data_IF_779395682859
#
_entry.id   IF_779395682859
#
_cell.length_a   1.000
_cell.length_b   1.000
_cell.length_c   1.000
_cell.angle_alpha   90.00
_cell.angle_beta   90.00
_cell.angle_gamma   90.00
#
_symmetry.space_group_name_H-M   'P 1'
#
loop_
_entity.id
_entity.type
_entity.pdbx_description
1 polymer ?
#
# COMPACT_ATOMS: atom_id res chain seq x y z
N UNK A 1 -0.15 -37.52 11.68
CA UNK A 1 1.21 -37.49 11.72
C UNK A 1 1.29 -35.72 11.52
N UNK A 2 1.62 -35.52 12.48
CA UNK A 2 2.10 -33.56 12.46
C UNK A 2 3.11 -33.52 11.37
N UNK A 3 2.98 -32.92 10.58
CA UNK A 3 3.88 -32.21 10.03
C UNK A 3 4.60 -31.17 10.85
N UNK A 4 5.59 -31.59 11.46
CA UNK A 4 6.27 -30.68 12.55
C UNK A 4 6.95 -29.46 11.55
N UNK A 5 6.65 -28.68 11.81
CA UNK A 5 7.21 -26.83 11.61
C UNK A 5 8.80 -27.05 11.15
N UNK A 6 9.46 -27.51 10.63
CA UNK A 6 10.89 -27.22 10.37
C UNK A 6 11.03 -26.15 9.23
N UNK A 7 11.55 -24.87 10.54
CA UNK A 7 11.96 -23.64 9.76
C UNK A 7 10.92 -22.18 9.76
N UNK A 8 10.72 -22.16 11.11
CA UNK A 8 9.99 -21.07 11.91
C UNK A 8 11.18 -19.95 11.99
N UNK A 9 12.39 -19.74 11.32
CA UNK A 9 13.21 -18.40 11.31
C UNK A 9 12.66 -17.78 10.23
N UNK A 10 11.34 -16.89 10.10
CA UNK A 10 10.56 -16.69 8.98
C UNK A 10 9.81 -15.70 9.28
N UNK A 11 9.73 -14.42 8.19
CA UNK A 11 9.27 -13.74 8.77
C UNK A 11 7.28 -14.22 8.12
N UNK A 12 6.46 -13.62 9.14
CA UNK A 12 5.23 -13.88 9.15
C UNK A 12 3.87 -13.39 9.24
N UNK A 13 2.43 -12.92 9.10
CA UNK A 13 1.50 -12.49 9.35
C UNK A 13 0.71 -13.13 10.09
N UNK A 14 -0.17 -13.94 9.45
CA UNK A 14 -0.75 -14.39 10.76
C UNK A 14 -1.01 -16.07 10.59
N UNK A 15 -1.25 -17.02 11.78
CA UNK A 15 -1.23 -18.34 12.06
C UNK A 15 -2.64 -19.07 11.23
N UNK A 16 -2.94 -20.45 11.42
CA UNK A 16 -4.06 -21.22 11.20
C UNK A 16 -4.99 -20.87 12.69
N UNK A 17 -6.19 -20.65 12.10
CA UNK A 17 -7.24 -20.43 13.29
C UNK A 17 -7.46 -21.70 14.28
N UNK A 18 -7.40 -21.78 15.59
CA UNK A 18 -7.75 -22.23 16.44
C UNK A 18 -8.83 -22.12 17.18
N UNK A 19 -9.66 -23.11 17.17
CA UNK A 19 -11.38 -23.19 17.90
C UNK A 19 -10.28 -22.68 19.66
N UNK A 20 -10.99 -21.76 20.65
CA UNK A 20 -10.72 -21.70 21.79
C UNK A 20 -11.93 -21.59 22.56
N UNK A 21 -11.64 -21.45 23.99
CA UNK A 21 -12.70 -21.11 25.03
C UNK A 21 -12.54 -19.72 25.33
N UNK A 22 -12.98 -18.44 25.09
CA UNK A 22 -12.80 -17.25 26.03
C UNK A 22 -13.75 -16.49 26.17
N UNK A 23 -14.11 -15.95 27.23
CA UNK A 23 -14.92 -15.42 27.43
C UNK A 23 -14.74 -13.68 27.25
N UNK A 24 -15.72 -13.40 26.23
CA UNK A 24 -15.56 -12.27 25.93
C UNK A 24 -16.71 -11.39 26.74
N UNK A 25 -17.24 -11.62 27.62
CA UNK A 25 -18.60 -10.30 28.24
C UNK A 25 -17.52 -9.29 28.23
N UNK A 26 -16.82 -8.91 28.83
CA UNK A 26 -16.33 -7.44 28.88
C UNK A 26 -15.97 -6.89 27.67
N UNK A 27 -16.41 -7.46 26.39
CA UNK A 27 -15.87 -6.91 24.62
C UNK A 27 -17.03 -7.00 24.34
N UNK A 28 -17.98 -7.84 24.43
CA UNK A 28 -19.46 -8.00 23.66
C UNK A 28 -20.52 -8.09 25.03
N UNK A 29 -21.32 -6.76 24.64
CA UNK A 29 -22.51 -7.00 25.57
C UNK A 29 -23.64 -7.82 25.56
N UNK A 30 -23.74 -8.42 23.74
CA UNK A 30 -24.66 -9.52 23.47
C UNK A 30 -24.33 -10.35 23.23
N UNK A 31 -24.73 -11.37 23.60
CA UNK A 31 -24.83 -12.55 23.06
C UNK A 31 -23.89 -13.39 22.15
N UNK A 32 -22.89 -14.08 22.34
CA UNK A 32 -22.39 -14.71 21.32
C UNK A 32 -22.57 -16.07 20.66
N UNK A 33 -22.53 -16.54 19.11
CA UNK A 33 -23.37 -17.98 19.03
C UNK A 33 -21.75 -18.30 17.93
N UNK A 34 -22.20 -19.87 18.37
CA UNK A 34 -20.99 -20.57 17.50
C UNK A 34 -19.63 -20.69 18.19
N UNK A 35 -18.72 -21.34 17.40
CA UNK A 35 -17.14 -21.06 17.89
C UNK A 35 -16.35 -19.49 17.57
N UNK A 36 -15.98 -19.65 18.77
CA UNK A 36 -14.46 -18.54 18.78
C UNK A 36 -13.36 -19.14 18.35
N UNK A 37 -12.47 -18.48 17.49
CA UNK A 37 -11.68 -19.05 16.53
C UNK A 37 -10.22 -17.69 16.73
N UNK A 38 -9.73 -18.54 17.56
CA UNK A 38 -8.07 -17.47 17.42
C UNK A 38 -6.85 -17.80 16.65
N UNK A 39 -6.68 -16.54 15.71
CA UNK A 39 -5.57 -16.39 15.45
C UNK A 39 -4.19 -15.43 16.12
N UNK A 40 -3.14 -16.05 16.12
CA UNK A 40 -1.65 -15.40 16.39
C UNK A 40 -1.56 -14.49 15.01
N UNK A 41 -1.24 -13.06 15.25
CA UNK A 41 -0.92 -12.25 14.11
C UNK A 41 0.64 -11.44 14.49
N UNK A 42 1.26 -11.31 13.36
CA UNK A 42 2.22 -10.49 14.04
C UNK A 42 2.39 -9.14 13.93
N UNK A 43 3.32 -8.12 14.13
CA UNK A 43 3.35 -6.72 14.67
C UNK A 43 2.90 -6.41 13.35
N UNK A 44 3.15 -6.74 12.12
CA UNK A 44 2.78 -6.08 10.60
C UNK A 44 1.97 -6.97 10.41
N UNK A 45 0.74 -8.12 10.73
CA UNK A 45 -0.41 -8.01 10.65
C UNK A 45 -1.28 -6.66 11.29
N UNK A 46 -0.83 -7.03 13.03
CA UNK A 46 -1.59 -5.82 13.73
C UNK A 46 -1.59 -4.24 13.46
N UNK A 47 -0.51 -4.05 12.29
CA UNK A 47 -0.12 -2.98 11.77
C UNK A 47 -1.18 -2.29 10.68
N UNK A 48 -1.39 -3.88 10.38
CA UNK A 48 -2.25 -3.51 8.91
C UNK A 48 -3.73 -3.73 9.14
N UNK A 49 -3.85 -4.57 10.49
CA UNK A 49 -5.43 -4.37 10.25
C UNK A 49 -5.56 -3.10 11.44
N UNK A 50 -4.77 -2.32 12.11
CA UNK A 50 -5.07 -1.20 12.76
C UNK A 50 -5.94 -0.09 12.13
N UNK A 51 -7.05 -0.01 12.60
CA UNK A 51 -7.93 1.61 12.17
C UNK A 51 -7.60 2.59 12.56
N UNK A 52 -6.83 3.10 13.26
CA UNK A 52 -5.92 4.07 13.74
C UNK A 52 -5.08 4.69 12.89
N UNK A 53 -5.02 6.20 12.99
CA UNK A 53 -4.28 7.41 11.96
C UNK A 53 -2.55 6.75 12.46
N UNK A 54 -1.97 6.56 11.08
CA UNK A 54 -0.43 5.95 11.49
C UNK A 54 0.69 7.99 10.90
N UNK A 55 1.71 8.10 11.83
CA UNK A 55 2.16 8.78 11.06
C UNK A 55 3.23 8.20 10.17
N UNK A 56 3.24 9.27 9.21
CA UNK A 56 4.81 8.95 7.76
C UNK A 56 5.72 10.00 7.53
N UNK A 57 6.50 10.14 7.58
CA UNK A 57 7.46 10.85 7.14
C UNK A 57 7.26 11.25 5.83
N UNK A 58 7.35 12.47 5.78
CA UNK A 58 7.13 13.41 3.74
C UNK A 58 8.09 14.36 3.81
N UNK A 59 8.69 14.38 2.12
CA UNK A 59 9.38 15.57 2.48
C UNK A 59 8.84 16.83 1.48
N UNK A 60 8.14 17.81 1.78
CA UNK A 60 7.78 18.98 1.58
C UNK A 60 8.86 19.67 0.61
N UNK A 61 8.09 20.11 -1.00
CA UNK A 61 9.21 20.44 -1.79
C UNK A 61 8.78 21.86 -2.33
N UNK A 62 7.23 22.17 -1.96
CA UNK A 62 6.94 23.36 -2.64
C UNK A 62 5.00 23.58 -2.11
N UNK A 63 4.49 24.44 -2.70
CA UNK A 63 3.39 24.79 -2.45
C UNK A 63 2.16 25.12 -3.79
N UNK A 64 1.14 24.69 -3.72
CA UNK A 64 0.16 25.29 -4.61
C UNK A 64 -1.05 25.84 -3.57
N UNK A 65 -0.87 27.12 -4.38
CA UNK A 65 -1.67 28.21 -3.72
C UNK A 65 -2.99 28.23 -4.62
N UNK A 66 -4.64 28.24 -4.32
CA UNK A 66 -5.63 28.64 -4.98
C UNK A 66 -6.48 29.96 -4.44
N UNK A 67 -6.48 30.85 -5.12
CA UNK A 67 -7.14 31.89 -5.21
C UNK A 67 -8.67 31.82 -5.17
N UNK A 68 -9.31 33.15 -4.49
CA UNK A 68 -10.45 33.09 -4.43
C UNK A 68 -11.05 33.63 -6.09
N UNK A 69 -11.93 32.84 -6.69
CA UNK A 69 -12.37 33.77 -8.17
C UNK A 69 -12.83 34.67 -7.11
N UNK A 70 -12.49 36.12 -8.12
CA UNK A 70 -13.25 37.15 -8.30
C UNK A 70 -14.66 36.51 -8.57
N UNK A 71 -15.69 37.99 -7.69
CA UNK A 71 -17.10 37.64 -7.70
C UNK A 71 -17.40 38.42 -9.19
N UNK A 72 -17.07 38.06 -9.96
CA UNK A 72 -17.66 39.13 -11.77
C UNK A 72 -18.47 37.89 -12.17
N UNK A 73 -19.01 36.66 -11.74
CA UNK A 73 -20.42 35.71 -12.59
C UNK A 73 -21.76 36.57 -13.14
N UNK A 74 -21.72 37.17 -12.43
CA UNK A 74 -23.29 38.31 -12.47
C UNK A 74 -23.12 39.39 -13.93
N UNK A 75 -21.56 39.90 -14.04
CA UNK A 75 -21.81 41.22 -15.11
C UNK A 75 -20.98 40.27 -16.34
N UNK A 76 -20.09 39.06 -16.08
CA UNK A 76 -19.89 38.53 -17.93
C UNK A 76 -20.97 37.82 -18.39
N UNK A 77 -21.43 37.21 -17.50
CA UNK A 77 -22.94 36.55 -18.25
C UNK A 77 -23.87 37.43 -18.96
N UNK A 78 -24.05 38.26 -18.34
CA UNK A 78 -24.71 39.07 -19.36
C UNK A 78 -24.34 39.52 -20.58
N UNK A 79 -23.01 39.99 -20.35
CA UNK A 79 -22.02 40.58 -21.80
C UNK A 79 -21.70 39.48 -22.47
N UNK A 80 -21.73 38.13 -22.43
CA UNK A 80 -21.61 37.41 -23.21
C UNK A 80 -23.34 36.83 -24.03
N UNK A 81 -23.94 37.41 -23.43
CA UNK A 81 -25.33 37.52 -24.42
C UNK A 81 -25.74 38.25 -25.37
N UNK A 82 -24.79 38.85 -25.63
CA UNK A 82 -24.59 40.26 -26.34
C UNK A 82 -23.69 40.14 -27.47
N UNK A 83 -22.81 39.42 -27.33
CA UNK A 83 -21.85 39.39 -28.49
C UNK A 83 -21.86 37.61 -28.97
N UNK A 84 -22.56 36.73 -29.87
CA UNK A 84 -22.41 35.80 -30.36
C UNK A 84 -21.01 35.94 -31.47
N UNK A 85 -20.12 35.12 -31.33
CA UNK A 85 -18.82 35.01 -32.30
C UNK A 85 -17.38 34.98 -31.10
N UNK A 86 -16.68 33.54 -32.08
CA UNK A 86 -15.67 33.09 -31.65
C UNK A 86 -15.00 33.19 -30.34
N UNK A 87 -14.53 32.01 -29.60
CA UNK A 87 -13.56 31.57 -29.18
C UNK A 87 -13.14 30.14 -29.13
N UNK A 88 -12.38 29.47 -29.55
CA UNK A 88 -11.38 28.25 -29.39
C UNK A 88 -10.81 27.85 -28.37
N UNK A 89 -11.31 26.88 -27.71
CA UNK A 89 -10.64 26.15 -26.92
C UNK A 89 -9.06 26.45 -26.93
N UNK A 90 -8.59 26.87 -26.34
CA UNK A 90 -7.25 26.42 -25.32
C UNK A 90 -7.24 26.35 -24.21
N UNK A 91 -6.94 24.93 -24.09
CA UNK A 91 -6.78 24.63 -22.75
C UNK A 91 -5.90 26.08 -21.88
N UNK A 92 -6.89 26.60 -20.70
CA UNK A 92 -6.34 27.21 -20.20
C UNK A 92 -5.43 27.05 -19.36
N UNK A 93 -4.56 27.44 -18.95
CA UNK A 93 -3.84 27.83 -17.37
C UNK A 93 -4.91 28.46 -16.45
N UNK A 94 -5.62 27.53 -15.61
CA UNK A 94 -6.58 28.20 -14.67
C UNK A 94 -5.25 29.32 -13.77
N UNK A 95 -5.90 30.58 -13.95
CA UNK A 95 -5.26 32.09 -13.06
C UNK A 95 -5.75 32.10 -11.72
N UNK A 96 -6.26 30.83 -11.42
CA UNK A 96 -6.85 30.84 -9.86
C UNK A 96 -5.73 29.82 -8.99
N UNK A 97 -5.18 29.44 -9.58
CA UNK A 97 -4.57 28.49 -9.24
C UNK A 97 -2.74 28.28 -10.00
N UNK A 98 -2.17 28.97 -8.47
CA UNK A 98 -0.36 28.56 -8.94
C UNK A 98 0.48 27.82 -8.03
N UNK A 99 1.06 26.48 -8.68
CA UNK A 99 1.98 25.84 -8.43
C UNK A 99 3.86 26.04 -7.94
N UNK A 100 4.34 25.96 -6.72
CA UNK A 100 5.60 26.82 -7.04
C UNK A 100 6.33 25.34 -6.41
N UNK A 101 7.39 25.66 -6.84
CA UNK A 101 8.53 24.78 -6.05
C UNK A 101 10.27 25.13 -5.74
N UNK A 102 10.66 24.91 -4.86
CA UNK A 102 11.40 24.91 -4.35
C UNK A 102 12.85 25.01 -5.41
N UNK A 103 13.56 25.77 -5.52
CA UNK A 103 14.82 26.04 -6.44
C UNK A 103 15.82 25.06 -5.21
N UNK A 104 15.71 24.65 -4.24
CA UNK A 104 16.84 24.17 -3.31
C UNK A 104 16.30 22.20 -3.48
N UNK A 105 17.58 21.80 -4.54
CA UNK A 105 17.20 20.46 -4.51
C UNK A 105 18.04 19.93 -3.00
N UNK A 106 18.54 20.62 -2.44
CA UNK A 106 19.38 20.23 -1.07
C UNK A 106 18.72 19.93 -0.20
N UNK A 107 18.72 18.05 -0.34
CA UNK A 107 18.15 17.69 1.10
C UNK A 107 19.22 17.86 2.15
N UNK A 108 18.77 17.50 3.63
CA UNK A 108 19.47 17.76 4.61
C UNK A 108 20.77 16.90 4.78
N UNK A 109 22.37 17.83 4.76
CA UNK A 109 23.17 17.42 4.35
C UNK A 109 23.92 16.01 5.65
N UNK A 110 24.43 15.21 5.01
CA UNK A 110 24.42 13.39 5.42
C UNK A 110 26.11 13.21 5.37
N UNK A 111 26.81 14.63 5.81
CA UNK A 111 28.24 14.02 6.21
C UNK A 111 28.39 13.37 7.02
N UNK A 112 29.49 12.94 7.28
CA UNK A 112 29.91 11.95 8.51
C UNK A 112 30.29 13.11 9.48
N UNK A 113 30.96 14.00 8.69
CA UNK A 113 31.58 15.40 9.86
C UNK A 113 29.93 16.46 10.31
N UNK A 114 30.61 15.94 11.69
CA UNK A 114 28.76 17.35 12.27
C UNK A 114 29.50 18.58 12.10
N UNK A 115 30.44 18.67 12.11
CA UNK A 115 30.40 20.11 12.03
C UNK A 115 30.48 20.66 10.70
N UNK A 116 30.92 20.04 9.56
CA UNK A 116 30.41 20.20 8.09
C UNK A 116 28.89 20.08 8.17
N UNK A 117 27.95 19.08 8.56
CA UNK A 117 27.09 19.15 8.17
C UNK A 117 26.06 20.75 9.33
N UNK A 118 26.41 21.17 10.11
CA UNK A 118 26.60 21.84 10.91
C UNK A 118 26.81 23.23 9.99
N UNK A 119 27.75 23.67 9.14
CA UNK A 119 28.00 24.49 8.36
C UNK A 119 27.20 24.88 7.19
N UNK A 120 26.89 23.44 6.12
CA UNK A 120 25.90 23.13 5.04
C UNK A 120 24.20 23.75 5.73
N UNK A 121 23.79 23.08 7.05
CA UNK A 121 23.00 23.86 7.70
C UNK A 121 22.75 25.29 7.84
N UNK A 122 23.67 26.18 8.51
CA UNK A 122 23.60 27.57 8.17
C UNK A 122 23.71 28.50 6.85
N UNK A 123 24.00 27.42 5.73
CA UNK A 123 24.57 28.07 4.45
C UNK A 123 23.08 28.20 3.95
N UNK A 124 22.26 26.85 4.07
CA UNK A 124 21.17 26.54 3.59
C UNK A 124 19.81 27.38 4.43
N UNK A 125 19.98 27.79 5.87
CA UNK A 125 19.33 29.08 6.45
C UNK A 125 19.71 30.09 6.01
N UNK A 126 20.48 30.89 5.51
CA UNK A 126 21.11 31.98 4.73
C UNK A 126 20.69 31.96 3.55
N UNK A 127 20.36 30.72 2.65
CA UNK A 127 19.62 31.09 1.26
C UNK A 127 18.21 30.70 1.44
N UNK A 128 17.22 30.38 2.62
CA UNK A 128 15.83 29.91 2.84
C UNK A 128 15.22 31.56 1.96
N UNK A 129 15.36 32.79 2.40
CA UNK A 129 14.93 34.08 1.94
C UNK A 129 15.12 34.06 0.45
N UNK A 130 15.61 33.68 -0.38
CA UNK A 130 16.21 33.41 -1.76
C UNK A 130 15.37 32.17 -2.97
N UNK A 131 14.47 31.64 -1.84
CA UNK A 131 13.65 30.26 -1.98
C UNK A 131 12.47 30.78 -3.32
N UNK A 132 12.03 30.48 -4.69
CA UNK A 132 10.80 30.94 -4.99
C UNK A 132 9.58 30.60 -4.38
N UNK A 133 9.54 29.37 -3.44
CA UNK A 133 8.56 28.90 -2.40
C UNK A 133 8.39 30.26 -1.33
N UNK A 134 9.37 30.64 -0.68
CA UNK A 134 9.47 31.03 0.48
C UNK A 134 9.31 32.88 -0.02
N UNK A 135 9.69 33.34 -0.63
CA UNK A 135 9.37 34.69 -1.47
C UNK A 135 7.71 34.88 -1.68
N UNK A 136 7.12 34.05 -2.38
CA UNK A 136 5.97 33.49 -2.73
C UNK A 136 4.86 33.73 -1.91
N UNK A 137 5.20 32.51 0.04
CA UNK A 137 4.62 32.52 0.56
C UNK A 137 4.44 34.33 1.80
N UNK A 138 5.74 34.85 1.42
CA UNK A 138 5.70 36.21 2.08
C UNK A 138 5.23 37.20 1.31
N UNK A 139 4.67 36.63 0.22
CA UNK A 139 4.23 37.71 -0.49
C UNK A 139 2.62 37.85 -1.03
N UNK A 140 2.17 36.77 -0.47
CA UNK A 140 0.53 36.63 -0.33
C UNK A 140 -0.30 37.28 0.23
N UNK A 141 -0.93 38.00 -0.51
CA UNK A 141 -2.31 38.63 0.38
C UNK A 141 -3.15 37.71 0.91
N UNK A 142 -3.16 37.56 1.91
CA UNK A 142 -4.58 36.12 2.52
C UNK A 142 -5.69 36.00 2.90
N UNK A 143 -5.96 37.65 2.05
CA UNK A 143 -7.86 37.61 1.59
C UNK A 143 -7.80 37.43 0.68
N UNK A 144 -6.96 37.79 -0.17
CA UNK A 144 -7.38 36.78 -1.67
C UNK A 144 -7.20 35.21 -2.24
N UNK A 145 -6.24 34.57 -0.71
CA UNK A 145 -6.43 33.29 -1.01
C UNK A 145 -7.48 32.56 -0.13
N UNK A 146 -7.88 31.46 -1.12
CA UNK A 146 -8.62 30.10 -1.15
C UNK A 146 -8.24 29.49 -0.15
N UNK A 147 -6.81 28.60 -0.45
CA UNK A 147 -6.30 27.60 -0.10
C UNK A 147 -4.81 27.28 -0.26
N UNK A 148 -4.45 27.06 0.50
CA UNK A 148 -2.54 26.39 0.64
C UNK A 148 -2.35 25.05 0.95
N UNK A 149 -1.96 24.49 0.10
CA UNK A 149 -1.31 22.83 0.17
C UNK A 149 0.07 22.79 -0.41
N UNK A 150 0.49 21.78 0.98
CA UNK A 150 1.87 21.46 0.49
C UNK A 150 1.83 20.44 -0.77
N UNK A 151 3.52 20.92 -1.66
CA UNK A 151 3.63 19.68 -2.44
C UNK A 151 4.63 19.01 -1.69
N UNK A 152 4.66 17.73 -1.83
CA UNK A 152 5.31 16.38 -1.42
C UNK A 152 5.65 15.94 -2.62
N UNK A 153 7.03 15.57 -3.10
CA UNK A 153 7.74 14.75 -3.36
C UNK A 153 8.11 12.87 -2.67
N UNK A 154 7.55 11.59 -3.56
CA UNK A 154 7.55 10.53 -3.45
C UNK A 154 8.89 10.10 -3.67
N UNK A 155 9.48 8.81 -3.55
CA UNK A 155 10.22 8.20 -3.95
C UNK A 155 10.80 8.42 -5.32
N UNK A 156 9.57 8.06 -5.85
CA UNK A 156 9.35 8.34 -7.50
C UNK A 156 9.80 9.40 -8.35
N UNK A 157 9.67 10.43 -7.12
CA UNK A 157 9.89 11.88 -7.82
C UNK A 157 8.66 12.13 -7.87
N UNK A 158 7.37 11.28 -7.92
CA UNK A 158 6.31 12.04 -8.45
C UNK A 158 5.40 12.68 -7.18
N UNK A 159 5.09 13.94 -7.37
CA UNK A 159 4.21 15.48 -7.29
C UNK A 159 2.84 14.90 -6.68
N UNK A 160 2.15 15.21 -5.53
CA UNK A 160 1.50 14.97 -5.04
C UNK A 160 1.16 16.01 -3.91
N UNK A 161 -0.03 16.77 -2.94
CA UNK A 161 -0.18 17.33 -2.40
C UNK A 161 -1.25 16.69 -1.33
N UNK A 162 -0.57 18.23 -0.16
CA UNK A 162 -0.82 17.28 1.41
C UNK A 162 -2.05 18.60 1.54
N UNK A 163 -3.36 18.20 2.20
CA UNK A 163 -3.94 19.03 2.01
C UNK A 163 -4.15 19.19 3.82
N UNK A 164 -3.75 20.61 3.95
CA UNK A 164 -3.57 21.30 5.79
C UNK A 164 -4.62 21.63 6.09
N UNK A 165 -4.67 21.50 7.27
CA UNK A 165 -5.66 21.88 8.20
C UNK A 165 -5.43 22.97 9.04
N UNK A 166 -6.39 24.17 9.55
CA UNK A 166 -6.45 25.11 9.77
C UNK A 166 -6.50 26.52 8.89
N UNK A 167 -6.55 27.80 9.99
CA UNK A 167 -6.11 29.09 8.51
C UNK A 167 -5.28 29.00 7.32
N UNK A 168 -5.60 29.77 6.52
CA UNK A 168 -4.18 30.17 5.53
C UNK A 168 -2.97 30.96 6.23
N UNK A 169 -3.02 31.10 7.14
CA UNK A 169 -1.73 31.56 8.18
C UNK A 169 -1.24 30.70 8.55
N UNK A 170 -1.92 29.47 9.14
CA UNK A 170 -1.14 28.01 9.79
C UNK A 170 -0.80 27.34 8.67
N UNK A 171 -1.28 27.43 7.22
CA UNK A 171 -0.69 26.75 5.95
C UNK A 171 0.13 27.06 5.48
N UNK A 172 0.52 28.47 5.56
CA UNK A 172 1.56 28.99 4.61
C UNK A 172 2.76 28.82 5.95
N UNK A 173 2.98 29.16 6.93
CA UNK A 173 3.55 28.79 8.00
C UNK A 173 4.42 27.15 8.31
N UNK A 174 3.06 26.25 8.05
CA UNK A 174 3.69 24.83 7.74
C UNK A 174 4.35 24.87 6.35
N UNK A 175 4.67 25.16 5.47
CA UNK A 175 4.66 25.09 4.23
C UNK A 175 6.54 25.49 4.51
N UNK A 176 6.21 26.97 4.72
CA UNK A 176 7.84 27.91 4.92
C UNK A 176 8.63 27.12 6.16
N UNK A 177 7.91 26.63 7.06
CA UNK A 177 8.76 25.87 8.39
C UNK A 177 9.27 24.47 7.61
N UNK A 178 8.39 23.75 7.00
CA UNK A 178 8.69 22.45 6.50
C UNK A 178 9.54 22.18 4.67
N UNK A 179 9.64 22.90 3.94
CA UNK A 179 10.24 22.83 2.97
C UNK A 179 11.41 22.82 3.00
N UNK A 180 12.03 21.34 1.97
CA UNK A 180 13.25 20.58 2.22
C UNK A 180 13.57 20.08 3.04
N UNK A 181 12.72 19.99 4.35
CA UNK A 181 12.86 19.17 5.45
C UNK A 181 11.89 17.70 5.16
N UNK A 182 11.90 16.63 6.19
CA UNK A 182 11.21 15.23 5.90
C UNK A 182 10.02 16.23 7.60
N UNK A 183 8.84 16.35 7.50
CA UNK A 183 8.11 16.56 8.15
C UNK A 183 7.13 15.06 8.28
N UNK A 184 6.69 15.25 9.09
CA UNK A 184 5.59 13.91 10.00
C UNK A 184 4.11 14.37 9.57
N UNK A 185 3.66 13.72 8.89
CA UNK A 185 2.46 13.74 8.15
C UNK A 185 1.35 12.71 9.14
N UNK A 186 0.52 12.81 9.15
CA UNK A 186 -0.66 11.68 9.80
C UNK A 186 -2.00 11.57 8.46
N UNK A 187 -1.85 10.03 8.22
CA UNK A 187 -2.60 9.32 7.26
C UNK A 187 -3.12 8.60 8.31
N UNK A 188 -4.68 8.20 7.96
CA UNK A 188 -6.14 7.63 8.31
C UNK A 188 -5.91 6.59 9.49
N UNK A 189 -5.28 5.79 8.07
CA UNK A 189 -4.60 4.47 8.83
C UNK A 189 -4.08 3.59 8.22
N UNK A 190 -3.52 2.85 8.25
CA UNK A 190 -2.15 1.82 7.02
C UNK A 190 -3.09 1.04 5.99
N UNK A 191 -4.64 0.48 6.22
CA UNK A 191 -5.39 0.39 4.80
C UNK A 191 -5.50 1.39 4.12
N UNK A 192 -5.12 2.08 2.73
CA UNK A 192 -5.86 3.17 2.03
C UNK A 192 -6.94 2.90 1.63
N UNK A 193 -7.17 2.10 0.31
CA UNK A 193 -8.48 1.55 -0.95
C UNK A 193 -8.24 0.53 -1.59
N UNK A 194 -9.05 0.01 -1.81
CA UNK A 194 -9.09 -1.09 -2.95
C UNK A 194 -7.67 -2.17 -2.89
N UNK A 195 -7.41 -2.71 -1.47
CA UNK A 195 -6.28 -3.71 -1.53
C UNK A 195 -4.86 -2.83 -0.97
N UNK A 196 -4.69 -1.67 -1.24
CA UNK A 196 -3.97 -0.98 -0.81
C UNK A 196 -3.02 -0.24 0.38
N UNK A 197 -2.15 -0.41 0.60
CA UNK A 197 -1.51 -0.81 2.42
C UNK A 197 -0.44 0.59 1.92
N UNK A 198 -0.16 1.06 2.88
CA UNK A 198 1.03 2.32 3.40
C UNK A 198 1.77 1.16 4.14
N UNK A 199 3.12 1.12 4.03
CA UNK A 199 4.20 0.52 4.75
C UNK A 199 5.06 1.31 5.39
N UNK A 200 5.22 2.47 4.73
CA UNK A 200 6.27 3.69 5.58
C UNK A 200 6.06 4.04 6.74
N UNK A 201 5.22 3.53 7.53
CA UNK A 201 4.46 4.07 9.10
C UNK A 201 5.12 2.61 10.14
N UNK A 202 5.46 1.82 9.49
CA UNK A 202 6.05 0.46 10.24
C UNK A 202 7.22 0.48 10.32
N UNK A 203 7.89 0.09 11.62
CA UNK A 203 9.12 0.05 12.24
C UNK A 203 9.72 -1.46 11.39
N UNK A 204 10.05 -2.01 10.42
CA UNK A 204 10.68 -3.44 9.44
C UNK A 204 11.98 -3.42 10.73
N UNK A 205 12.75 -2.43 11.02
CA UNK A 205 14.00 -2.85 12.18
C UNK A 205 13.72 -3.53 13.38
N UNK A 206 12.42 -2.80 13.58
CA UNK A 206 12.09 -3.92 14.79
C UNK A 206 11.42 -4.34 15.29
N UNK A 207 10.83 -5.45 13.87
CA UNK A 207 9.91 -6.42 13.77
C UNK A 207 10.72 -7.86 14.43
N UNK A 208 9.85 -8.23 15.38
CA UNK A 208 10.43 -9.36 16.21
C UNK A 208 9.51 -10.55 15.72
N UNK A 209 10.03 -11.81 15.45
CA UNK A 209 9.24 -12.94 15.07
C UNK A 209 8.66 -13.73 15.90
N UNK A 210 9.10 -13.38 17.42
CA UNK A 210 8.31 -13.85 18.52
C UNK A 210 6.67 -13.52 18.93
N UNK A 211 7.26 -11.68 18.77
CA UNK A 211 6.07 -11.00 18.94
C UNK A 211 4.68 -11.21 18.34
N UNK A 212 3.91 -11.68 19.02
CA UNK A 212 2.47 -12.09 18.51
C UNK A 212 1.23 -11.60 19.20
N UNK A 213 0.47 -11.27 18.19
CA UNK A 213 -1.06 -10.43 19.14
C UNK A 213 -2.60 -11.69 18.81
N UNK A 214 -3.57 -11.70 19.41
CA UNK A 214 -4.67 -12.26 19.22
C UNK A 214 -5.61 -11.60 18.12
N UNK A 215 -6.02 -12.13 17.21
CA UNK A 215 -7.29 -11.90 16.36
C UNK A 215 -8.47 -12.74 16.40
N UNK A 216 -9.36 -12.51 17.39
CA UNK A 216 -10.24 -13.08 17.70
C UNK A 216 -11.67 -12.83 16.74
N UNK A 217 -12.27 -14.50 16.21
CA UNK A 217 -12.89 -14.20 15.19
C UNK A 217 -14.05 -15.13 15.83
N UNK A 218 -15.47 -14.63 15.73
CA UNK A 218 -16.88 -15.07 16.62
C UNK A 218 -18.03 -14.30 15.48
N UNK A 219 -19.17 -14.94 15.98
CA UNK A 219 -20.12 -14.92 14.97
C UNK A 219 -21.52 -14.09 16.31
N UNK A 220 -21.22 -13.00 16.05
CA UNK A 220 -22.97 -11.90 16.77
C UNK A 220 -23.87 -11.50 15.66
N UNK A 221 -25.12 -11.97 16.24
CA UNK A 221 -26.42 -11.85 15.60
C UNK A 221 -26.44 -12.24 14.23
N UNK A 222 -25.78 -13.39 13.56
CA UNK A 222 -25.48 -13.91 12.15
C UNK A 222 -24.73 -13.14 11.59
N UNK A 223 -24.23 -12.32 12.65
CA UNK A 223 -22.56 -11.71 11.37
C UNK A 223 -21.34 -12.19 11.95
N UNK A 224 -20.03 -12.19 11.20
CA UNK A 224 -19.13 -12.35 11.38
C UNK A 224 -18.62 -11.17 11.97
N UNK A 225 -17.83 -10.89 13.46
CA UNK A 225 -17.00 -10.23 13.62
C UNK A 225 -15.49 -10.26 13.82
N UNK A 226 -14.67 -9.42 14.06
CA UNK A 226 -13.49 -9.29 14.44
C UNK A 226 -12.87 -8.58 15.44
N UNK A 227 -11.83 -9.25 16.57
CA UNK A 227 -11.53 -7.99 17.35
C UNK A 227 -9.81 -8.51 17.22
N UNK A 228 -9.08 -7.39 17.57
CA UNK A 228 -7.89 -7.84 18.32
C UNK A 228 -7.38 -7.48 19.73
N UNK A 229 -6.93 -8.60 20.11
CA UNK A 229 -6.25 -8.39 21.20
C UNK A 229 -5.00 -8.29 21.45
N UNK A 230 -4.13 -7.57 22.86
CA UNK A 230 -3.22 -7.60 23.23
C UNK A 230 -2.40 -8.96 23.64
N UNK A 231 -0.91 -8.62 23.96
CA UNK A 231 -0.09 -9.82 24.72
C UNK A 231 -1.03 -10.09 25.88
N UNK A 232 -1.66 -9.30 26.60
CA UNK A 232 -2.45 -9.61 27.54
C UNK A 232 -3.87 -10.24 27.09
N UNK A 233 -4.34 -10.18 26.78
CA UNK A 233 -5.42 -10.74 25.95
C UNK A 233 -6.64 -9.33 26.50
N UNK A 234 -6.28 -8.32 26.81
CA UNK A 234 -6.68 -6.93 26.60
C UNK A 234 -7.13 -6.31 25.32
N UNK A 235 -8.55 -5.89 24.90
CA UNK A 235 -8.89 -5.66 23.81
C UNK A 235 -8.62 -4.28 23.24
N UNK A 236 -7.77 -4.42 21.81
CA UNK A 236 -7.23 -2.73 21.77
C UNK A 236 -8.18 -2.62 20.45
N UNK A 237 -8.76 -3.45 19.47
CA UNK A 237 -9.55 -2.88 18.88
C UNK A 237 -10.60 -3.77 17.89
N UNK A 238 -11.14 -3.24 17.18
CA UNK A 238 -12.47 -3.85 16.00
C UNK A 238 -11.74 -3.90 14.57
N UNK A 239 -12.57 -4.80 14.06
CA UNK A 239 -11.74 -4.80 12.78
C UNK A 239 -13.17 -4.56 11.94
N UNK A 240 -13.39 -3.75 10.76
CA UNK A 240 -14.83 -3.45 10.33
C UNK A 240 -14.58 -3.89 9.14
N UNK A 241 -13.97 -4.53 8.54
CA UNK A 241 -13.71 -4.84 7.21
C UNK A 241 -12.91 -6.63 6.80
N UNK A 242 -13.72 -7.22 6.74
CA UNK A 242 -13.68 -8.64 7.32
C UNK A 242 -12.97 -9.29 5.88
N UNK A 243 -12.83 -8.39 4.99
CA UNK A 243 -11.69 -8.36 3.65
C UNK A 243 -9.90 -8.65 3.72
N UNK A 244 -9.98 -7.45 4.81
CA UNK A 244 -8.54 -7.05 5.73
C UNK A 244 -8.26 -8.89 6.06
N UNK A 245 -8.73 -9.30 6.43
CA UNK A 245 -8.32 -10.36 6.85
C UNK A 245 -7.81 -11.89 6.04
N UNK A 246 -8.98 -11.44 4.69
CA UNK A 246 -8.51 -12.53 3.99
C UNK A 246 -7.30 -11.86 3.22
N UNK A 247 -6.84 -10.14 3.27
CA UNK A 247 -5.54 -10.34 2.86
C UNK A 247 -4.00 -10.80 3.65
N UNK A 248 -4.59 -10.76 4.76
CA UNK A 248 -3.53 -11.28 5.71
C UNK A 248 -3.22 -12.57 5.67
N UNK A 249 -4.06 -13.61 5.35
CA UNK A 249 -4.13 -15.29 4.74
C UNK A 249 -3.27 -15.14 3.49
N UNK A 250 -3.80 -14.44 2.90
CA UNK A 250 -3.22 -13.84 1.27
C UNK A 250 -1.93 -13.90 1.43
N UNK A 251 -1.32 -12.59 2.28
CA UNK A 251 -0.30 -12.47 2.66
C UNK A 251 0.75 -13.69 3.22
N UNK A 252 0.12 -14.40 4.13
CA UNK A 252 0.87 -15.29 4.98
C UNK A 252 1.65 -16.66 3.49
N UNK A 253 0.13 -17.14 2.91
CA UNK A 253 0.21 -17.75 2.06
C UNK A 253 1.19 -17.39 1.26
N UNK A 254 1.30 -16.37 0.23
CA UNK A 254 2.45 -16.09 -0.71
C UNK A 254 4.06 -15.74 0.13
N UNK A 255 3.97 -15.50 1.65
CA UNK A 255 5.17 -15.33 2.12
C UNK A 255 5.81 -17.17 2.29
N UNK A 256 4.62 -17.94 1.89
CA UNK A 256 5.06 -19.30 2.27
C UNK A 256 5.83 -20.17 0.88
N UNK A 257 4.97 -19.23 0.24
CA UNK A 257 5.01 -20.37 -1.11
C UNK A 257 6.27 -19.68 -2.30
N UNK A 258 6.21 -18.08 -2.12
CA UNK A 258 6.90 -16.70 -2.61
C UNK A 258 7.87 -16.48 -2.47
N UNK A 259 9.54 -17.50 -2.33
CA UNK A 259 10.98 -17.06 -2.35
C UNK A 259 11.30 -15.85 -2.09
N UNK A 260 10.54 -15.15 -3.06
CA UNK A 260 11.52 -13.95 -3.92
C UNK A 260 11.06 -12.78 -2.84
N UNK A 261 9.47 -12.91 -2.82
CA UNK A 261 8.67 -12.09 -1.39
C UNK A 261 9.36 -12.23 -0.24
N UNK A 262 9.57 -13.35 0.17
CA UNK A 262 9.84 -13.40 1.72
C UNK A 262 11.80 -12.78 1.86
N UNK A 263 12.11 -12.78 0.74
CA UNK A 263 13.73 -12.59 0.90
C UNK A 263 13.74 -11.07 0.50
N UNK A 264 12.45 -10.16 -0.41
CA UNK A 264 12.42 -8.60 -0.24
C UNK A 264 11.82 -8.04 1.42
N UNK A 265 10.60 -8.87 1.46
CA UNK A 265 10.65 -8.16 3.19
C UNK A 265 11.31 -8.73 4.07
N UNK A 266 12.38 -10.07 3.95
CA UNK A 266 13.93 -10.16 4.99
C UNK A 266 14.50 -8.63 4.81
N UNK A 267 15.00 -8.55 3.37
CA UNK A 267 16.24 -7.39 3.80
C UNK A 267 15.46 -5.94 4.14
N UNK A 268 14.00 -5.67 4.33
CA UNK A 268 13.30 -4.73 5.06
C UNK A 268 13.75 -4.71 6.48
N UNK A 269 13.46 -6.07 6.82
CA UNK A 269 13.70 -6.55 8.77
C UNK A 269 14.73 -6.06 8.55
N UNK A 270 16.45 -6.52 8.20
CA UNK A 270 17.60 -6.24 8.42
C UNK A 270 17.76 -4.75 8.56
N UNK A 271 17.17 -3.78 7.31
CA UNK A 271 17.67 -2.18 7.79
C UNK A 271 17.94 -2.35 5.97
N UNK A 272 18.30 -3.27 4.89
CA UNK A 272 18.96 -3.18 4.33
C UNK A 272 17.72 -2.69 3.08
N UNK A 273 17.05 -2.47 3.24
CA UNK A 273 15.41 -2.06 2.18
C UNK A 273 14.85 -1.08 2.56
N UNK A 274 14.32 -0.11 2.58
CA UNK A 274 13.01 0.82 2.62
C UNK A 274 11.81 0.17 1.80
N UNK A 275 10.60 -0.68 2.82
CA UNK A 275 9.31 -0.83 2.46
C UNK A 275 8.41 0.43 2.19
N UNK A 276 7.32 0.48 0.81
CA UNK A 276 7.02 1.50 0.93
C UNK A 276 5.62 1.18 0.74
N UNK A 277 4.77 0.12 -0.48
CA UNK A 277 3.51 -0.26 -0.30
C UNK A 277 2.95 -1.53 -0.43
N UNK A 278 2.02 -2.25 0.20
CA UNK A 278 1.71 -3.52 -0.08
C UNK A 278 0.50 -3.27 -0.98
N UNK A 279 0.35 -4.13 -1.98
CA UNK A 279 -1.32 -4.28 -3.08
C UNK A 279 -1.77 -5.20 -3.46
N UNK A 280 -2.70 -5.38 -2.73
CA UNK A 280 -3.79 -6.64 -3.36
C UNK A 280 -4.96 -6.26 -4.49
N UNK A 281 -4.47 -7.54 -5.72
CA UNK A 281 -5.93 -7.10 -6.44
C UNK A 281 -6.14 -8.84 -6.72
N UNK A 282 -7.69 -8.79 -7.97
CA UNK A 282 -8.09 -10.24 -7.73
C UNK A 282 -7.40 -10.05 -9.62
N UNK A 283 -6.90 -9.42 -10.07
CA UNK A 283 -6.61 -9.67 -11.56
C UNK A 283 -5.42 -8.41 -11.63
N UNK A 284 -4.50 -8.84 -12.95
CA UNK A 284 -3.49 -8.66 -13.60
C UNK A 284 -4.17 -7.40 -14.91
N UNK A 285 -3.57 -6.60 -15.02
CA UNK A 285 -4.26 -5.19 -16.06
C UNK A 285 -4.43 -6.31 -17.50
N UNK A 286 -3.46 -7.74 -17.35
CA UNK A 286 -3.58 -8.35 -18.85
C UNK A 286 -4.31 -9.34 -18.77
N UNK A 287 -5.34 -9.91 -19.24
CA UNK A 287 -6.30 -11.23 -19.01
C UNK A 287 -5.30 -12.48 -20.14
N UNK A 288 -5.49 -13.87 -19.12
CA UNK A 288 -4.52 -14.47 -19.64
C UNK A 288 -5.83 -15.00 -20.78
N UNK A 289 -4.84 -14.91 -22.23
CA UNK A 289 -5.56 -15.78 -23.29
C UNK A 289 -4.56 -16.71 -24.35
N UNK A 290 -5.17 -17.57 -24.84
CA UNK A 290 -4.01 -18.49 -25.79
C UNK A 290 -2.78 -18.15 -26.04
N UNK A 291 -2.44 -16.85 -26.42
CA UNK A 291 -1.47 -16.24 -26.44
C UNK A 291 -0.18 -16.06 -25.02
N UNK A 292 -1.08 -15.08 -23.80
CA UNK A 292 -0.63 -15.15 -22.79
C UNK A 292 -0.85 -16.25 -21.37
N UNK A 293 -1.43 -16.64 -21.68
CA UNK A 293 -1.07 -18.25 -20.26
C UNK A 293 0.04 -18.07 -20.06
N UNK A 294 0.31 -18.51 -18.49
CA UNK A 294 1.70 -18.99 -18.40
C UNK A 294 2.52 -20.11 -19.03
N UNK A 295 3.99 -20.03 -18.62
CA UNK A 295 4.20 -20.81 -19.74
C UNK A 295 4.51 -22.05 -19.24
N UNK A 296 4.13 -23.03 -18.21
CA UNK A 296 4.00 -24.17 -17.88
C UNK A 296 2.61 -24.41 -18.11
N UNK A 297 1.78 -24.25 -18.49
CA UNK A 297 0.54 -24.40 -19.18
C UNK A 297 0.76 -24.32 -20.82
N UNK A 298 1.16 -23.64 -21.15
CA UNK A 298 1.54 -24.05 -22.82
C UNK A 298 1.93 -25.02 -23.13
N UNK A 299 3.61 -25.17 -22.52
CA UNK A 299 4.05 -26.59 -22.77
C UNK A 299 3.29 -27.54 -21.99
N UNK A 300 2.45 -27.59 -21.38
CA UNK A 300 1.53 -28.79 -20.69
C UNK A 300 0.40 -29.52 -21.66
N UNK A 301 0.00 -28.23 -22.44
CA UNK A 301 -1.17 -28.26 -23.54
C UNK A 301 -0.42 -28.43 -25.02
N UNK A 302 0.29 -28.32 -25.15
CA UNK A 302 1.05 -28.59 -26.41
C UNK A 302 1.66 -30.48 -26.34
N UNK A 303 1.83 -30.64 -24.82
CA UNK A 303 2.25 -32.11 -24.92
C UNK A 303 0.93 -33.54 -24.75
N UNK A 304 -0.52 -32.79 -25.00
CA UNK A 304 -1.43 -33.32 -24.34
C UNK A 304 -2.81 -33.43 -24.98
N UNK A 305 -2.31 -32.57 -26.37
CA UNK A 305 -3.58 -32.35 -27.24
C UNK A 305 -4.55 -32.02 -26.70
N UNK A 306 -5.09 -31.19 -26.08
CA UNK A 306 -6.25 -30.25 -25.41
C UNK A 306 -6.54 -29.40 -26.10
N UNK A 307 -7.89 -29.80 -26.14
CA UNK A 307 -8.65 -28.75 -27.23
C UNK A 307 -9.02 -27.46 -26.98
N UNK A 308 -9.37 -26.60 -28.20
CA UNK A 308 -8.89 -25.11 -28.07
C UNK A 308 -9.82 -24.24 -27.06
N UNK A 309 -11.50 -25.10 -26.63
CA UNK A 309 -12.70 -24.95 -25.63
C UNK A 309 -12.22 -25.20 -24.46
N UNK A 310 -11.04 -26.15 -24.20
CA UNK A 310 -10.90 -26.40 -22.60
C UNK A 310 -9.82 -25.27 -22.21
N UNK A 311 -8.77 -24.86 -23.12
CA UNK A 311 -7.61 -23.79 -23.13
C UNK A 311 -8.55 -22.53 -22.33
N UNK A 312 -9.55 -22.36 -23.57
CA UNK A 312 -10.40 -21.05 -23.04
C UNK A 312 -11.40 -21.16 -21.68
N UNK A 313 -11.55 -21.79 -21.61
CA UNK A 313 -11.64 -22.65 -20.23
C UNK A 313 -11.53 -22.49 -19.46
N UNK A 314 -9.78 -22.95 -18.95
CA UNK A 314 -8.41 -22.88 -18.09
C UNK A 314 -8.44 -21.38 -18.29
N UNK A 315 -8.24 -20.62 -19.31
CA UNK A 315 -7.58 -19.32 -19.35
C UNK A 315 -9.08 -18.61 -18.33
N UNK A 316 -10.24 -18.65 -18.69
CA UNK A 316 -11.35 -17.97 -17.85
C UNK A 316 -11.31 -18.48 -16.33
N UNK A 317 -10.80 -19.48 -16.11
CA UNK A 317 -11.02 -19.84 -14.63
C UNK A 317 -9.68 -19.29 -13.91
N UNK A 318 -8.95 -19.39 -14.61
CA UNK A 318 -7.21 -18.90 -14.38
C UNK A 318 -7.39 -17.24 -13.90
N UNK A 319 -8.44 -16.29 -15.12
CA UNK A 319 -8.23 -15.30 -14.43
C UNK A 319 -9.36 -14.63 -13.54
N UNK A 320 -10.75 -15.51 -13.56
CA UNK A 320 -11.65 -15.39 -12.33
C UNK A 320 -11.05 -15.54 -10.94
N UNK A 321 -9.80 -16.63 -10.71
CA UNK A 321 -9.76 -17.05 -9.64
C UNK A 321 -7.97 -16.79 -9.66
N UNK A 322 -7.77 -15.84 -9.85
CA UNK A 322 -6.56 -15.18 -9.71
C UNK A 322 -6.34 -13.89 -8.36
N UNK A 323 -5.11 -13.85 -7.35
CA UNK A 323 -5.18 -13.28 -7.08
C UNK A 323 -3.31 -12.35 -6.60
N UNK A 324 -3.33 -11.39 -6.47
CA UNK A 324 -2.22 -10.81 -7.12
C UNK A 324 -1.72 -9.90 -5.36
N UNK A 325 -0.29 -9.94 -5.26
CA UNK A 325 0.41 -9.45 -3.94
C UNK A 325 1.29 -8.97 -4.39
N UNK A 326 1.27 -7.37 -4.87
CA UNK A 326 2.47 -6.60 -5.41
C UNK A 326 3.24 -5.60 -3.61
N UNK A 327 4.41 -6.38 -3.77
CA UNK A 327 5.32 -5.39 -2.69
C UNK A 327 6.41 -4.71 -3.01
N UNK A 328 5.87 -3.36 -3.12
CA UNK A 328 7.29 -1.96 -3.64
C UNK A 328 7.75 -2.07 -2.43
N UNK A 329 9.52 -1.63 -2.64
CA UNK A 329 10.34 -1.60 -1.75
C UNK A 329 11.60 -0.75 -2.41
N UNK A 330 12.37 -0.26 -2.00
CA UNK A 330 13.87 0.28 -2.09
C UNK A 330 15.14 0.11 -1.51
N UNK A 331 15.87 -0.92 -1.89
CA UNK A 331 16.84 -1.32 -1.84
C UNK A 331 18.10 0.33 -1.20
N UNK A 332 18.53 -0.42 -0.02
CA UNK A 332 19.58 1.14 0.20
C UNK A 332 20.91 0.53 -0.01
N UNK A 333 21.33 -0.67 -0.47
CA UNK A 333 22.56 -1.14 -0.89
C UNK A 333 22.89 -1.98 -1.61
N UNK A 334 23.64 -2.35 -2.74
CA UNK A 334 23.77 -3.41 -3.78
C UNK A 334 23.86 -2.92 -5.16
N UNK A 335 23.48 -3.36 -6.10
CA UNK A 335 23.34 -2.74 -7.79
C UNK A 335 22.14 -2.27 -7.80
N UNK A 336 20.97 -2.40 -7.06
CA UNK A 336 19.73 -1.93 -7.22
C UNK A 336 19.68 -0.88 -6.07
N UNK A 337 20.76 -0.19 -5.62
CA UNK A 337 20.67 0.93 -4.59
C UNK A 337 19.79 1.73 -5.18
N UNK A 338 18.78 2.28 -3.99
CA UNK A 338 17.96 3.27 -5.05
C UNK A 338 16.75 3.25 -6.20
N UNK A 339 16.62 1.68 -6.63
CA UNK A 339 16.01 1.47 -7.32
C UNK A 339 14.36 1.38 -6.92
N UNK A 340 13.44 1.80 -7.60
CA UNK A 340 12.01 1.45 -7.25
C UNK A 340 11.55 0.00 -7.62
N UNK A 341 11.95 -1.05 -6.46
CA UNK A 341 11.48 -2.47 -6.83
C UNK A 341 10.24 -2.72 -6.30
N UNK A 342 9.34 -3.83 -7.71
CA UNK A 342 8.43 -3.97 -7.10
C UNK A 342 8.66 -5.75 -7.43
N UNK A 343 8.07 -6.57 -6.14
CA UNK A 343 7.45 -8.29 -6.63
C UNK A 343 5.95 -8.47 -6.65
N UNK A 344 6.04 -9.11 -7.47
CA UNK A 344 4.66 -9.63 -7.74
C UNK A 344 4.35 -10.97 -7.54
N UNK A 345 3.54 -11.81 -6.87
CA UNK A 345 3.24 -12.82 -6.53
C UNK A 345 1.76 -12.68 -7.16
N UNK A 346 1.58 -14.16 -8.02
CA UNK A 346 0.75 -14.24 -8.33
C UNK A 346 0.30 -15.96 -8.15
N UNK A 347 -1.15 -15.62 -7.02
CA UNK A 347 -1.73 -17.11 -6.95
C UNK A 347 -2.95 -16.84 -7.54
N UNK A 348 -3.16 -18.23 -7.63
CA UNK A 348 -4.63 -18.54 -8.03
C UNK A 348 -5.12 -19.84 -6.84
N UNK A 349 -6.84 -20.05 -7.29
CA UNK A 349 -7.30 -20.94 -6.59
C UNK A 349 -7.16 -21.78 -7.06
N UNK A 350 -7.26 -23.24 -6.42
CA UNK A 350 -7.07 -24.27 -6.72
C UNK A 350 -8.16 -24.89 -7.10
N UNK A 351 -9.18 -24.08 -7.08
CA UNK A 351 -10.37 -24.26 -7.92
C UNK A 351 -10.54 -23.90 -9.47
N UNK A 352 -8.99 -23.48 -9.62
CA UNK A 352 -9.03 -22.63 -11.18
C UNK A 352 -8.88 -23.68 -12.29
N UNK A 353 -8.28 -24.98 -11.35
CA UNK A 353 -7.51 -26.50 -12.22
C UNK A 353 -8.95 -27.31 -12.65
N UNK A 354 -9.85 -26.88 -11.83
CA UNK A 354 -11.43 -27.97 -12.06
C UNK A 354 -11.59 -28.09 -13.28
N UNK A 355 -11.32 -27.26 -14.68
CA UNK A 355 -11.44 -27.87 -16.05
C UNK A 355 -10.17 -28.77 -16.56
N UNK A 356 -9.41 -28.97 -15.79
CA UNK A 356 -8.39 -29.63 -16.62
C UNK A 356 -8.17 -30.98 -15.77
N UNK A 357 -8.90 -31.55 -14.53
CA UNK A 357 -9.35 -32.54 -13.60
C UNK A 357 -9.07 -33.75 -14.20
N UNK A 358 -9.98 -33.80 -15.32
CA UNK A 358 -9.99 -35.15 -15.79
C UNK A 358 -9.12 -35.64 -16.99
N UNK A 359 -8.64 -34.42 -17.56
CA UNK A 359 -7.49 -34.75 -18.64
C UNK A 359 -5.75 -34.68 -17.85
N UNK A 360 -5.61 -34.26 -17.09
CA UNK A 360 -4.40 -33.98 -16.06
C UNK A 360 -4.96 -33.86 -14.51
N UNK A 361 -4.90 -35.33 -14.84
CA UNK A 361 -5.25 -35.68 -13.40
C UNK A 361 -3.98 -35.59 -12.20
N UNK A 362 -2.52 -36.44 -12.85
CA UNK A 362 -1.60 -36.00 -12.14
C UNK A 362 -0.98 -34.32 -11.68
N UNK A 363 -1.39 -33.33 -12.66
CA UNK A 363 -1.17 -32.15 -12.57
C UNK A 363 -2.43 -31.33 -11.48
N UNK A 364 -3.18 -31.56 -11.18
CA UNK A 364 -4.49 -31.32 -10.31
C UNK A 364 -3.83 -32.26 -9.51
N UNK A 365 -3.27 -33.54 -8.85
CA UNK A 365 -3.06 -33.60 -7.88
C UNK A 365 -1.46 -33.74 -6.99
N UNK A 366 -0.66 -33.55 -8.37
CA UNK A 366 0.43 -32.07 -7.47
C UNK A 366 0.60 -30.85 -7.10
N UNK A 367 -0.39 -29.92 -7.78
CA UNK A 367 -0.64 -28.77 -7.55
C UNK A 367 -1.46 -28.58 -5.82
N UNK A 368 -2.24 -29.89 -5.92
CA UNK A 368 -3.39 -29.97 -4.75
C UNK A 368 -2.59 -30.13 -3.48
N UNK A 369 -0.98 -30.76 -3.96
CA UNK A 369 -0.45 -30.91 -2.75
C UNK A 369 0.48 -29.68 -2.16
N UNK A 370 0.67 -28.83 -3.33
CA UNK A 370 1.43 -27.61 -3.06
C UNK A 370 0.84 -26.56 -2.25
N UNK A 371 -0.82 -26.71 -2.99
CA UNK A 371 -1.49 -25.40 -2.61
C UNK A 371 -1.71 -25.45 -0.87
N UNK A 372 -1.62 -24.64 -0.18
CA UNK A 372 -1.55 -24.05 0.94
C UNK A 372 -2.88 -23.92 1.22
N UNK A 373 -3.61 -24.22 2.45
CA UNK A 373 -5.33 -23.68 3.03
C UNK A 373 -5.58 -22.83 3.85
N UNK A 374 -5.93 -21.85 3.61
CA UNK A 374 -6.53 -20.62 5.06
C UNK A 374 -8.13 -20.13 4.79
N UNK A 375 -8.07 -19.50 5.75
CA UNK A 375 -9.41 -18.96 5.00
C UNK A 375 -9.74 -17.60 4.37
N UNK A 376 -8.85 -17.78 3.55
CA UNK A 376 -8.40 -17.00 2.41
C UNK A 376 -8.68 -17.81 0.81
N UNK A 377 -8.68 -19.34 1.09
CA UNK A 377 -9.16 -20.45 -0.28
C UNK A 377 -8.01 -21.67 0.16
N UNK A 378 -7.95 -21.83 -1.02
CA UNK A 378 -7.03 -23.12 -1.28
C UNK A 378 -6.00 -22.05 -2.09
N UNK A 379 -5.01 -21.51 -2.20
CA UNK A 379 -4.52 -21.15 -3.50
C UNK A 379 -3.14 -21.72 -3.18
N UNK A 380 -2.41 -21.61 -4.48
CA UNK A 380 -0.82 -22.11 -4.80
C UNK A 380 -0.17 -20.55 -5.82
N UNK A 381 0.69 -20.61 -5.30
CA UNK A 381 1.70 -19.61 -6.58
C UNK A 381 1.53 -20.20 -7.88
N UNK A 382 1.54 -19.51 -8.72
CA UNK A 382 1.53 -19.55 -9.99
C UNK A 382 3.19 -18.97 -10.57
N UNK A 383 3.29 -17.77 -10.78
CA UNK A 383 4.11 -16.74 -11.05
C UNK A 383 4.41 -15.89 -10.32
N UNK A 384 6.05 -15.16 -10.10
CA UNK A 384 7.04 -14.49 -8.54
C UNK A 384 7.62 -13.68 -10.27
N UNK A 385 7.31 -12.29 -10.37
CA UNK A 385 7.16 -11.45 -11.37
C UNK A 385 8.43 -10.11 -10.24
N UNK A 386 9.21 -9.72 -11.06
CA UNK A 386 10.27 -8.84 -10.33
C UNK A 386 10.31 -7.52 -11.38
N UNK A 387 10.22 -6.37 -11.06
CA UNK A 387 10.16 -5.11 -11.75
C UNK A 387 11.22 -3.94 -10.97
N UNK A 388 11.42 -3.74 -11.56
CA UNK A 388 11.95 -2.12 -11.51
C UNK A 388 12.32 -0.88 -11.70
N UNK A 389 12.31 0.05 -11.54
CA UNK A 389 12.15 1.49 -11.92
C UNK A 389 13.37 2.12 -11.69
N UNK A 390 14.02 3.08 -12.13
CA UNK A 390 15.32 3.87 -11.67
C UNK A 390 14.33 5.19 -11.14
N UNK A 391 15.17 5.48 -10.21
CA UNK A 391 15.03 6.48 -9.42
C UNK A 391 15.34 7.86 -8.88
#
# INVERSE_FOLDING_TARGET
MHLENKNKQGFWIISEGMPVTLDLSNICKEAISGLITEYKISELARYLLNPNPITLEEKVVGCRVQYRKPSSGKLKRLLNKILPGTKSRSEGHDSHIEEIITASKLGAPSFKDENLNAHFIKINDLLKPYDPVQKKLSSLDREKVEDVKALCEDIGRNRYQLNLQGSIGDKINFVASSLSKKTKVVANKAYLLNGLFELRGFNFKGFYVKNSYRLIKFTQNNQLRYCVLNTNYQFEYWINENLLINYMHLMEQCIQSDPRLREALLLCVKGDAKPLKLFFAKQLGQDYSDKHLPTVYREVFSAHKISQYEKDTLAETLNKNQSIVSFTFVPLSGPEKHKLCTNISVMHDFRALEPIKGHLPKVYSEINKKALVSDAGKLYLMDSIRGYQNV
#
